data_IF_213974584614
#
_entry.id   IF_213974584614
#
_cell.length_a   1.000
_cell.length_b   1.000
_cell.length_c   1.000
_cell.angle_alpha   90.00
_cell.angle_beta   90.00
_cell.angle_gamma   90.00
#
_symmetry.space_group_name_H-M   'P 1'
#
loop_
_entity.id
_entity.type
_entity.pdbx_description
1 polymer ?
#
# COMPACT_ATOMS: atom_id res chain seq x y z
N UNK A 1 -0.97 -19.61 19.19
CA UNK A 1 -0.95 -18.54 19.57
C UNK A 1 -1.31 -17.96 18.38
N UNK A 2 -2.23 -17.21 18.05
CA UNK A 2 -2.07 -16.08 16.27
C UNK A 2 -0.92 -14.95 16.54
N UNK A 3 0.27 -15.53 15.73
CA UNK A 3 0.95 -14.28 15.88
C UNK A 3 0.71 -13.07 15.32
N UNK A 4 1.10 -12.09 15.79
CA UNK A 4 0.76 -10.29 16.22
C UNK A 4 0.74 -9.89 14.79
N UNK A 5 0.60 -8.74 14.19
CA UNK A 5 0.85 -7.91 13.03
C UNK A 5 2.27 -7.55 13.11
N UNK A 6 2.21 -6.90 14.42
CA UNK A 6 3.71 -6.37 14.84
C UNK A 6 5.31 -7.12 14.51
N UNK A 7 4.76 -8.58 15.09
CA UNK A 7 5.94 -9.59 15.12
C UNK A 7 5.91 -9.90 13.43
N UNK A 8 4.34 -10.02 12.91
CA UNK A 8 5.12 -9.96 11.14
C UNK A 8 5.88 -9.57 10.64
N UNK A 9 5.55 -8.09 10.58
CA UNK A 9 6.46 -6.67 10.45
C UNK A 9 7.57 -6.87 10.58
N UNK A 10 8.11 -7.23 12.08
CA UNK A 10 9.42 -7.17 11.96
C UNK A 10 10.19 -8.39 11.39
N UNK A 11 9.34 -9.51 11.08
CA UNK A 11 10.30 -10.76 10.29
C UNK A 11 10.71 -9.80 9.09
N UNK A 12 9.10 -9.41 8.48
CA UNK A 12 9.36 -9.18 6.62
C UNK A 12 10.62 -8.10 6.70
N UNK A 13 10.52 -6.80 7.81
CA UNK A 13 11.84 -6.26 7.93
C UNK A 13 12.99 -6.38 8.03
N UNK A 14 13.12 -7.59 8.51
CA UNK A 14 14.58 -8.52 8.32
C UNK A 14 14.47 -9.43 7.08
N UNK A 15 13.93 -10.08 6.70
CA UNK A 15 14.17 -10.35 5.56
C UNK A 15 14.65 -9.60 4.41
N UNK A 16 13.73 -8.36 4.40
CA UNK A 16 14.13 -7.38 3.28
C UNK A 16 15.46 -6.60 3.90
N UNK A 17 15.98 -6.45 5.09
CA UNK A 17 17.74 -5.89 5.33
C UNK A 17 18.27 -6.85 4.86
N UNK A 18 18.11 -8.18 5.14
CA UNK A 18 19.47 -9.06 4.47
C UNK A 18 19.34 -9.59 3.02
N UNK A 19 18.33 -9.40 2.61
CA UNK A 19 17.94 -10.23 1.15
C UNK A 19 17.46 -8.62 0.35
N UNK A 20 17.64 -7.57 0.98
CA UNK A 20 17.40 -6.16 -0.19
C UNK A 20 15.79 -6.06 -1.06
N UNK A 21 14.89 -7.22 -0.29
CA UNK A 21 13.48 -7.66 -1.67
C UNK A 21 13.01 -8.68 -0.16
N UNK A 22 11.93 -8.65 0.06
CA UNK A 22 10.56 -9.52 1.06
C UNK A 22 9.22 -9.16 -0.13
N UNK A 23 8.57 -10.38 -0.18
CA UNK A 23 7.95 -11.02 -0.75
C UNK A 23 7.01 -11.11 0.13
N UNK A 24 5.96 -10.71 0.24
CA UNK A 24 4.29 -10.36 1.13
C UNK A 24 3.28 -11.00 0.72
N UNK A 25 3.05 -11.91 0.80
CA UNK A 25 1.63 -12.94 -0.01
C UNK A 25 0.26 -11.82 0.25
N UNK A 26 -0.48 -11.54 -0.38
CA UNK A 26 -2.01 -10.72 -0.35
C UNK A 26 -2.51 -11.19 1.26
N UNK A 27 -2.91 -12.61 1.37
CA UNK A 27 -3.70 -12.64 2.06
C UNK A 27 -2.52 -12.42 4.03
N UNK A 28 -1.53 -12.25 3.62
CA UNK A 28 -0.63 -11.90 4.88
C UNK A 28 -0.96 -10.19 5.09
N UNK A 29 -0.80 -9.59 3.75
CA UNK A 29 -0.99 -8.33 4.04
C UNK A 29 -1.72 -7.61 4.22
N UNK A 30 -3.01 -8.18 3.97
CA UNK A 30 -4.32 -8.10 4.33
C UNK A 30 -4.58 -8.25 5.67
N UNK A 31 -4.49 -9.04 6.48
CA UNK A 31 -4.49 -9.77 7.56
C UNK A 31 -3.43 -8.52 8.65
N UNK A 32 -2.33 -8.28 8.08
CA UNK A 32 -1.57 -6.51 8.73
C UNK A 32 -2.59 -5.70 8.94
N UNK A 33 -3.03 -5.41 7.56
CA UNK A 33 -3.66 -4.13 7.64
C UNK A 33 -4.74 -3.51 8.54
N UNK A 34 -5.65 -4.97 8.52
CA UNK A 34 -7.10 -5.11 9.16
C UNK A 34 -6.99 -4.96 10.13
N UNK A 35 -5.49 -5.55 10.99
CA UNK A 35 -5.20 -5.69 12.85
C UNK A 35 -4.77 -4.17 13.13
N UNK A 36 -4.22 -3.55 12.15
CA UNK A 36 -4.31 -1.90 12.10
C UNK A 36 -5.48 -1.32 11.96
N UNK A 37 -6.44 -1.60 11.99
CA UNK A 37 -7.38 -0.71 11.84
C UNK A 37 -8.08 -0.58 10.50
N UNK A 38 -7.69 -1.24 9.16
CA UNK A 38 -8.38 -1.03 8.11
C UNK A 38 -9.43 -1.96 7.66
N UNK A 39 -10.83 -1.43 7.26
CA UNK A 39 -11.79 -1.56 6.97
C UNK A 39 -11.81 -2.83 5.62
N UNK A 40 -12.68 -4.27 5.92
CA UNK A 40 -12.18 -4.57 4.83
C UNK A 40 -13.17 -4.79 3.98
N UNK A 41 -14.25 -3.96 3.64
CA UNK A 41 -15.00 -3.36 3.13
C UNK A 41 -14.04 -2.43 2.12
N UNK A 42 -13.58 -1.66 2.66
CA UNK A 42 -12.57 -0.58 1.56
C UNK A 42 -11.94 -1.54 0.36
N UNK A 43 -11.40 -2.41 1.32
CA UNK A 43 -9.99 -3.27 0.94
C UNK A 43 -10.86 -4.14 -0.85
N UNK A 44 -12.29 -3.98 -0.60
CA UNK A 44 -12.85 -4.95 -1.65
C UNK A 44 -12.92 -3.58 -2.48
N UNK A 45 -13.53 -2.73 -2.05
CA UNK A 45 -14.28 -1.35 -3.30
C UNK A 45 -12.84 -0.80 -3.71
N UNK A 46 -11.46 -1.17 -3.34
CA UNK A 46 -9.90 -0.78 -3.78
C UNK A 46 -10.10 -1.68 -5.39
N UNK A 47 -10.49 -2.76 -4.99
CA UNK A 47 -10.46 -3.61 -6.62
C UNK A 47 -10.89 -3.28 -7.88
N UNK A 48 -12.00 -2.46 -7.74
CA UNK A 48 -13.11 -2.17 -8.49
C UNK A 48 -12.15 -0.57 -9.07
N UNK A 49 -11.67 0.33 -7.99
CA UNK A 49 -10.86 1.51 -8.83
C UNK A 49 -9.89 1.01 -9.40
N UNK A 50 -9.30 -0.18 -9.30
CA UNK A 50 -7.98 -0.60 -10.33
C UNK A 50 -8.80 -0.66 -12.06
N UNK A 51 -9.92 -0.34 -12.29
CA UNK A 51 -10.91 -0.62 -13.46
C UNK A 51 -11.05 1.06 -14.30
N UNK A 52 -10.43 1.78 -13.43
CA UNK A 52 -11.02 3.39 -13.75
C UNK A 52 -9.42 4.41 -13.99
N UNK A 53 -8.93 2.94 -15.00
CA UNK A 53 -6.87 4.08 -14.64
C UNK A 53 -7.33 4.92 -16.45
N UNK A 54 -6.13 6.13 -16.69
CA UNK A 54 -6.35 6.54 -17.45
C UNK A 54 -4.70 6.45 -18.28
N UNK A 55 -5.15 6.83 -19.87
CA UNK A 55 -3.70 6.84 -20.51
C UNK A 55 -2.91 7.19 -20.02
N UNK A 56 -1.68 6.24 -20.33
CA UNK A 56 -0.40 6.65 -19.88
C UNK A 56 0.20 7.82 -20.61
N UNK A 57 0.57 9.21 -20.57
CA UNK A 57 1.00 10.11 -21.69
C UNK A 57 2.40 9.59 -22.27
N UNK A 58 3.30 8.67 -21.75
CA UNK A 58 4.74 8.28 -21.84
C UNK A 58 4.43 7.15 -22.67
N UNK A 59 3.97 5.89 -21.94
CA UNK A 59 3.73 4.52 -23.08
C UNK A 59 2.59 4.43 -23.24
N UNK A 60 1.90 4.45 -24.52
CA UNK A 60 0.75 4.06 -25.23
C UNK A 60 0.24 3.10 -24.40
N UNK A 61 0.72 1.95 -23.99
CA UNK A 61 0.55 0.46 -24.12
C UNK A 61 -0.21 0.11 -22.59
N UNK A 62 0.31 1.62 -21.68
CA UNK A 62 -0.06 1.54 -20.15
C UNK A 62 -1.26 2.30 -20.00
N UNK A 63 -2.07 1.87 -18.87
CA UNK A 63 -2.66 3.04 -18.11
C UNK A 63 -2.93 3.41 -16.76
N UNK A 64 -2.42 4.30 -16.21
CA UNK A 64 -2.07 4.33 -14.73
C UNK A 64 -2.68 5.61 -14.21
N UNK A 65 -2.78 6.06 -12.97
CA UNK A 65 -3.34 7.08 -12.31
C UNK A 65 -2.11 7.43 -10.96
N UNK A 66 -1.61 8.27 -10.93
CA UNK A 66 -0.81 8.18 -9.98
C UNK A 66 -1.46 9.52 -8.67
N UNK A 67 -0.76 9.30 -7.07
CA UNK A 67 -1.13 10.27 -6.22
C UNK A 67 0.07 10.46 -5.53
N UNK A 68 0.80 11.56 -4.84
CA UNK A 68 1.81 11.50 -3.69
C UNK A 68 0.83 11.67 -2.61
N UNK A 69 1.39 11.51 -1.32
CA UNK A 69 0.75 11.29 0.09
C UNK A 69 1.98 11.66 1.02
N UNK A 70 1.42 12.79 1.95
CA UNK A 70 2.58 13.14 2.88
C UNK A 70 1.77 12.59 4.47
N UNK A 71 2.87 11.59 4.79
CA UNK A 71 2.54 11.22 6.03
C UNK A 71 3.33 12.07 6.69
N UNK A 72 2.46 13.37 7.81
CA UNK A 72 3.06 14.30 8.85
C UNK A 72 2.37 13.29 9.98
N UNK A 73 3.61 12.63 11.00
CA UNK A 73 3.79 11.68 11.88
C UNK A 73 3.41 12.93 12.97
N UNK A 74 4.02 14.17 12.77
CA UNK A 74 3.58 15.35 14.65
C UNK A 74 1.90 15.22 14.23
N UNK A 75 1.42 15.35 13.48
CA UNK A 75 -0.37 15.68 13.00
C UNK A 75 -1.05 14.54 13.19
N UNK A 76 -0.25 13.11 13.41
CA UNK A 76 -1.01 11.80 13.17
C UNK A 76 -1.58 12.04 11.75
N UNK A 77 -1.56 12.89 10.93
CA UNK A 77 -2.53 12.20 9.35
C UNK A 77 -1.80 11.98 8.50
N UNK A 78 -2.43 11.58 7.39
CA UNK A 78 -2.09 11.47 5.90
C UNK A 78 -3.15 12.05 4.94
N UNK A 79 -2.39 12.65 3.96
CA UNK A 79 -3.34 13.54 3.08
C UNK A 79 -2.71 13.23 1.54
N UNK A 80 -3.49 13.72 0.42
CA UNK A 80 -3.18 13.33 -0.80
C UNK A 80 -2.40 14.60 -0.60
N UNK A 81 -1.09 14.97 -2.16
CA UNK A 81 -0.32 16.32 -2.41
C UNK A 81 -0.80 16.88 -3.22
N UNK A 82 -0.60 17.84 -3.67
CA UNK A 82 -0.84 18.39 -4.99
C UNK A 82 -0.40 17.64 -6.10
N UNK A 83 -0.72 17.44 -7.06
CA UNK A 83 -0.47 16.62 -8.55
C UNK A 83 0.94 17.45 -8.79
N UNK A 84 1.22 16.70 -9.26
CA UNK A 84 2.63 16.91 -10.11
C UNK A 84 3.41 15.97 -11.49
N UNK A 85 3.21 16.54 -12.19
CA UNK A 85 3.66 15.50 -13.35
C UNK A 85 5.08 14.52 -13.05
N UNK A 86 5.21 13.89 -13.71
CA UNK A 86 6.39 13.39 -13.97
C UNK A 86 6.82 13.35 -14.97
#
# INVERSE_FOLDING_TARGET
MKESAIETIRKIKENYINHRSAFVPGAQLLNILVEFGANPADINEMKDISEQLFNDPTLSFRRSRNGRFCYDLENECCYRTEFQPF
#
